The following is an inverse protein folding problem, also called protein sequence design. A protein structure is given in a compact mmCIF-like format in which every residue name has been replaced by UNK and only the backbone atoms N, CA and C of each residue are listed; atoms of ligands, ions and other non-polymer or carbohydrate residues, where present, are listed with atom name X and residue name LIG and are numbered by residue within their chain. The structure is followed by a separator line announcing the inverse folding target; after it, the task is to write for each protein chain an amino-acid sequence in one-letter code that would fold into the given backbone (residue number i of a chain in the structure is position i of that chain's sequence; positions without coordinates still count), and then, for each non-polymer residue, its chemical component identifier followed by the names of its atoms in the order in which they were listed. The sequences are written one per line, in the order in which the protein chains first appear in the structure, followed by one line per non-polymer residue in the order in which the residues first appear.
data_IF_078402291133
#
_entry.id   IF_078402291133
#
_cell.length_a   1.000
_cell.length_b   1.000
_cell.length_c   1.000
_cell.angle_alpha   90.00
_cell.angle_beta   90.00
_cell.angle_gamma   90.00
#
_symmetry.space_group_name_H-M   'P 1'
#
loop_
_entity.id
_entity.type
_entity.pdbx_description
1 polymer ?
#
# COMPACT_ATOMS: atom_id res chain seq x y z
N UNK A 1 19.15 25.46 -2.36
CA UNK A 1 18.16 24.98 -2.98
C UNK A 1 16.90 24.78 -1.87
N UNK A 2 15.88 25.43 -1.09
CA UNK A 2 15.21 25.10 -0.24
C UNK A 2 14.37 24.04 -0.63
N UNK A 3 14.59 23.13 0.24
CA UNK A 3 13.61 22.04 0.27
C UNK A 3 12.28 22.28 0.09
N UNK A 4 11.74 21.71 -0.98
CA UNK A 4 9.98 21.78 -0.79
C UNK A 4 8.71 21.59 0.64
N UNK A 5 8.42 22.84 1.07
CA UNK A 5 7.70 22.43 2.15
C UNK A 5 6.63 21.37 1.52
N UNK A 6 6.50 20.18 2.17
CA UNK A 6 5.21 19.05 1.96
C UNK A 6 4.12 20.12 2.84
N UNK A 7 3.06 20.07 2.32
CA UNK A 7 1.90 20.38 2.30
C UNK A 7 1.38 19.21 3.82
N UNK A 8 1.01 20.16 4.65
CA UNK A 8 0.31 19.64 6.21
C UNK A 8 -0.63 18.90 5.43
N UNK A 9 -0.81 17.44 5.48
CA UNK A 9 -1.79 16.71 5.29
C UNK A 9 -2.28 16.90 6.62
N UNK A 10 -3.66 16.30 6.29
CA UNK A 10 -4.70 16.79 8.30
C UNK A 10 -4.27 15.05 8.55
N UNK A 11 -3.92 14.92 9.92
CA UNK A 11 -3.29 14.08 10.22
C UNK A 11 -5.21 13.08 10.29
N UNK A 12 -4.83 11.78 10.06
CA UNK A 12 -5.99 11.13 10.77
C UNK A 12 -6.38 11.06 11.81
N UNK A 13 -7.27 11.42 12.77
CA UNK A 13 -7.76 11.25 13.91
C UNK A 13 -8.20 9.69 14.33
N UNK A 14 -7.56 8.78 13.49
CA UNK A 14 -6.72 7.62 13.93
C UNK A 14 -6.29 7.02 15.23
N UNK A 15 -7.06 6.69 16.28
CA UNK A 15 -6.31 6.31 17.70
C UNK A 15 -5.58 5.17 16.32
N UNK A 16 -4.01 5.19 16.18
CA UNK A 16 -3.57 3.68 15.92
C UNK A 16 -3.75 2.92 16.99
N UNK A 17 -4.41 1.85 16.34
CA UNK A 17 -4.36 0.86 17.42
C UNK A 17 -3.02 0.03 17.56
N UNK A 18 -2.53 -0.04 18.80
CA UNK A 18 -1.39 -0.49 19.04
C UNK A 18 -0.88 -1.97 18.49
N UNK A 19 -0.62 -1.91 16.97
CA UNK A 19 -0.51 -2.57 16.16
C UNK A 19 0.73 -3.19 16.49
N UNK A 20 1.15 -4.44 17.56
CA UNK A 20 2.14 -4.63 18.25
C UNK A 20 2.69 -5.00 17.21
N UNK A 21 4.36 -4.12 17.01
CA UNK A 21 4.77 -4.73 15.11
C UNK A 21 5.08 -6.15 15.73
N UNK A 22 5.07 -6.80 14.36
CA UNK A 22 5.21 -8.14 14.44
C UNK A 22 6.50 -8.14 14.75
N UNK A 23 7.01 -8.95 15.44
CA UNK A 23 7.83 -9.80 15.95
C UNK A 23 8.95 -9.52 14.85
N UNK A 24 10.35 -8.52 14.89
CA UNK A 24 10.82 -8.30 13.64
C UNK A 24 11.48 -9.50 12.88
N UNK A 25 11.46 -11.11 13.54
CA UNK A 25 11.99 -11.69 13.05
C UNK A 25 11.31 -12.46 11.52
N UNK A 26 10.13 -12.11 11.33
CA UNK A 26 9.36 -12.11 10.02
C UNK A 26 10.00 -11.11 9.35
N UNK A 27 11.38 -10.29 9.54
CA UNK A 27 12.04 -9.26 8.19
C UNK A 27 12.83 -10.73 8.33
N UNK A 28 12.61 -10.95 6.54
CA UNK A 28 13.83 -11.98 5.65
C UNK A 28 15.26 -10.74 5.40
N UNK A 29 16.04 -10.84 5.99
CA UNK A 29 17.29 -10.20 5.40
C UNK A 29 17.27 -10.42 3.73
N UNK A 30 17.69 -9.02 2.87
CA UNK A 30 17.34 -8.78 1.75
C UNK A 30 18.84 -9.61 0.99
N UNK A 31 19.77 -9.67 1.49
CA UNK A 31 20.79 -10.62 1.14
C UNK A 31 20.32 -12.49 1.07
N UNK A 32 19.23 -12.72 2.18
CA UNK A 32 18.84 -13.81 2.06
C UNK A 32 17.65 -13.93 0.80
N UNK A 33 17.07 -12.87 0.17
CA UNK A 33 16.11 -13.11 -0.98
C UNK A 33 17.09 -13.47 -2.40
N UNK A 34 17.51 -14.55 -3.09
CA UNK A 34 17.77 -14.98 -4.13
C UNK A 34 17.60 -14.61 -5.20
N UNK A 35 17.87 -13.83 -6.05
CA UNK A 35 16.86 -13.07 -7.37
C UNK A 35 16.62 -14.22 -8.51
N UNK A 36 17.04 -15.54 -8.34
CA UNK A 36 16.38 -16.31 -8.87
C UNK A 36 15.65 -17.74 -8.53
N UNK A 37 15.13 -17.11 -6.98
CA UNK A 37 14.29 -18.27 -6.57
C UNK A 37 13.34 -18.77 -6.80
N UNK A 38 12.61 -19.43 -6.88
CA UNK A 38 11.57 -19.50 -8.11
C UNK A 38 9.90 -19.43 -7.27
N UNK A 39 10.35 -18.87 -6.22
CA UNK A 39 8.87 -18.31 -5.29
C UNK A 39 8.66 -16.87 -5.99
N UNK A 40 10.10 -16.41 -6.48
CA UNK A 40 9.46 -15.03 -7.44
C UNK A 40 8.54 -14.98 -9.11
N UNK A 41 8.69 -16.65 -9.62
CA UNK A 41 8.08 -16.89 -10.78
C UNK A 41 6.39 -17.38 -10.31
N UNK A 42 5.99 -17.95 -9.02
CA UNK A 42 5.14 -17.80 -8.77
C UNK A 42 4.41 -16.62 -8.10
N UNK A 43 5.23 -15.83 -7.66
CA UNK A 43 4.44 -14.17 -7.41
C UNK A 43 4.44 -13.88 -8.51
N UNK A 44 4.93 -13.58 -9.85
CA UNK A 44 4.63 -13.19 -10.78
C UNK A 44 3.84 -13.80 -11.83
N UNK A 45 3.52 -15.05 -11.99
CA UNK A 45 2.13 -15.71 -12.50
C UNK A 45 0.81 -14.97 -11.82
N UNK A 46 0.59 -14.59 -10.77
CA UNK A 46 -0.65 -14.25 -9.98
C UNK A 46 -1.01 -12.81 -10.90
N UNK A 47 -2.00 -12.87 -10.83
CA UNK A 47 -2.73 -12.09 -12.05
C UNK A 47 -2.69 -10.95 -11.04
N UNK A 48 -2.84 -9.45 -11.69
CA UNK A 48 -2.74 -8.42 -10.81
C UNK A 48 -4.47 -8.25 -10.46
N UNK A 49 -4.88 -7.98 -9.50
CA UNK A 49 -6.47 -7.34 -9.48
C UNK A 49 -6.70 -6.21 -8.75
N UNK A 50 -6.66 -5.28 -9.43
CA UNK A 50 -7.09 -3.72 -9.23
C UNK A 50 -8.47 -3.73 -7.97
N UNK A 51 -8.12 -2.87 -7.13
CA UNK A 51 -9.84 -2.71 -6.59
C UNK A 51 -10.66 -2.00 -7.54
N UNK A 52 -11.54 -1.89 -6.96
CA UNK A 52 -12.70 -1.12 -8.18
C UNK A 52 -12.64 0.48 -8.29
N UNK A 53 -12.69 1.08 -8.94
CA UNK A 53 -12.64 2.72 -9.41
C UNK A 53 -13.36 3.29 -8.02
N UNK A 54 -12.24 3.98 -6.66
CA UNK A 54 -13.17 4.83 -5.55
C UNK A 54 -14.08 5.49 -6.72
N UNK A 55 -13.93 6.30 -8.06
CA UNK A 55 -14.77 7.14 -8.69
C UNK A 55 -16.25 6.48 -9.09
N UNK A 56 -15.77 5.33 -9.52
CA UNK A 56 -17.40 4.38 -10.28
C UNK A 56 -18.34 5.06 -10.14
N UNK A 57 -18.83 5.59 -8.48
CA UNK A 57 -19.95 5.98 -8.29
C UNK A 57 -20.25 7.73 -8.47
N UNK A 58 -19.12 8.24 -8.89
CA UNK A 58 -19.39 10.09 -8.76
C UNK A 58 -20.37 10.47 -10.38
N UNK A 59 -20.61 9.60 -11.40
CA UNK A 59 -21.53 9.37 -12.24
C UNK A 59 -22.79 9.85 -11.33
N UNK A 60 -23.03 8.71 -10.42
CA UNK A 60 -24.63 8.69 -9.61
C UNK A 60 -24.60 9.58 -8.70
N UNK A 61 -23.78 10.00 -7.81
CA UNK A 61 -23.82 11.44 -7.14
C UNK A 61 -23.95 12.56 -7.43
N UNK A 62 -23.66 12.71 -9.29
CA UNK A 62 -23.89 13.64 -10.21
C UNK A 62 -25.51 13.77 -10.52
N UNK A 63 -25.72 12.85 -10.88
CA UNK A 63 -27.17 12.71 -11.56
C UNK A 63 -28.08 13.03 -10.11
N UNK A 64 -27.73 13.21 -9.17
CA UNK A 64 -28.57 13.15 -7.86
C UNK A 64 -28.54 14.58 -7.21
N UNK A 65 -28.03 15.82 -8.02
CA UNK A 65 -27.88 17.13 -7.89
C UNK A 65 -28.87 17.73 -8.72
#
# INVERSE_FOLDING_TARGET
MPLAAVPAWPEPEMEEPEVEEPDGDNLLDPEDLFAADALWDDFYAKPFVLPPDPQADWPLLLTLM
#
